data_IF_652088276479
#
_entry.id   IF_652088276479
#
_cell.length_a   1.000
_cell.length_b   1.000
_cell.length_c   1.000
_cell.angle_alpha   90.00
_cell.angle_beta   90.00
_cell.angle_gamma   90.00
#
_symmetry.space_group_name_H-M   'P 1'
#
loop_
_entity.id
_entity.type
_entity.pdbx_description
1 polymer ?
#
# COMPACT_ATOMS: atom_id res chain seq x y z
N UNK A 1 -11.96 11.26 -25.56
CA UNK A 1 -13.20 11.81 -24.93
C UNK A 1 -12.66 12.37 -23.39
N UNK A 2 -13.60 13.27 -23.18
CA UNK A 2 -13.27 14.14 -21.79
C UNK A 2 -13.32 13.73 -20.56
N UNK A 3 -12.98 13.83 -20.12
CA UNK A 3 -12.65 13.50 -18.84
C UNK A 3 -13.14 13.67 -17.92
N UNK A 4 -14.50 13.39 -17.36
CA UNK A 4 -15.12 14.28 -16.34
C UNK A 4 -15.24 13.44 -15.18
N UNK A 5 -14.17 12.22 -14.79
CA UNK A 5 -14.16 12.03 -13.00
C UNK A 5 -14.15 13.20 -12.55
N UNK A 6 -14.59 12.71 -11.24
CA UNK A 6 -13.99 13.59 -9.77
C UNK A 6 -14.06 12.90 -8.48
N UNK A 7 -13.90 13.92 -7.62
CA UNK A 7 -13.41 13.29 -6.46
C UNK A 7 -14.59 13.79 -4.92
N UNK A 8 -14.32 13.65 -4.38
CA UNK A 8 -15.03 14.47 -3.21
C UNK A 8 -14.48 14.19 -2.01
N UNK A 9 -14.07 14.73 -1.31
CA UNK A 9 -12.94 14.63 -0.09
C UNK A 9 -14.13 15.13 1.28
N UNK A 10 -13.99 14.35 2.26
CA UNK A 10 -14.75 14.57 3.21
C UNK A 10 -13.68 13.74 5.13
N UNK A 11 -14.62 14.44 5.82
CA UNK A 11 -13.48 14.51 7.17
C UNK A 11 -14.94 13.72 8.05
N UNK A 12 -14.15 12.60 8.88
CA UNK A 12 -14.89 11.82 9.35
C UNK A 12 -15.37 12.49 11.05
N UNK A 13 -16.73 12.40 10.91
CA UNK A 13 -17.07 13.50 12.43
C UNK A 13 -18.04 12.90 13.23
N UNK A 14 -18.16 13.21 14.80
CA UNK A 14 -19.51 12.81 15.40
C UNK A 14 -20.17 12.73 14.53
N UNK A 15 -21.23 11.85 14.84
CA UNK A 15 -22.46 11.84 14.29
C UNK A 15 -23.41 12.97 15.01
N UNK A 16 -24.38 13.37 13.88
CA UNK A 16 -25.01 14.76 14.44
C UNK A 16 -26.14 14.96 13.27
N UNK A 17 -27.08 16.21 13.65
CA UNK A 17 -28.28 16.54 12.55
C UNK A 17 -27.89 17.03 11.37
N UNK A 18 -26.73 17.27 10.86
CA UNK A 18 -26.33 17.73 9.76
C UNK A 18 -25.74 16.55 9.20
N UNK A 19 -24.19 15.98 10.03
CA UNK A 19 -23.74 14.47 9.49
C UNK A 19 -24.30 13.18 9.99
N UNK A 20 -25.30 13.13 9.92
CA UNK A 20 -26.09 11.17 10.02
C UNK A 20 -25.38 10.40 9.77
N UNK A 21 -24.32 10.71 8.21
CA UNK A 21 -23.42 9.56 8.04
C UNK A 21 -22.34 9.54 8.60
N UNK A 22 -22.32 10.85 9.19
CA UNK A 22 -20.39 10.63 10.59
C UNK A 22 -19.25 11.27 9.19
N UNK A 23 -19.85 11.84 8.18
CA UNK A 23 -19.39 12.87 7.22
C UNK A 23 -19.11 13.74 6.82
N UNK A 24 -18.49 14.42 7.13
CA UNK A 24 -18.82 16.10 6.58
C UNK A 24 -17.98 16.27 4.96
N UNK A 25 -18.30 16.81 4.06
CA UNK A 25 -17.33 16.92 2.90
C UNK A 25 -16.68 18.13 3.55
N UNK A 26 -15.78 18.24 2.27
CA UNK A 26 -14.51 19.47 3.14
C UNK A 26 -14.49 19.77 1.30
N UNK A 27 -13.33 21.20 0.95
CA UNK A 27 -12.82 21.16 -0.07
C UNK A 27 -11.51 21.16 -0.21
N UNK A 28 -10.80 20.94 0.80
CA UNK A 28 -9.61 20.75 0.96
C UNK A 28 -9.20 20.31 2.37
N UNK A 29 -7.96 19.70 2.77
CA UNK A 29 -7.34 19.12 4.31
C UNK A 29 -6.58 20.43 4.29
N UNK A 30 -6.33 20.92 5.51
CA UNK A 30 -5.65 21.90 5.40
C UNK A 30 -4.14 21.96 5.64
N UNK A 31 -3.32 22.59 5.21
CA UNK A 31 -2.07 22.41 4.97
C UNK A 31 -1.25 22.08 6.88
N UNK A 32 -1.48 22.73 7.53
CA UNK A 32 -0.94 22.49 8.49
C UNK A 32 -1.83 21.62 9.80
N UNK A 33 -2.86 20.65 9.24
CA UNK A 33 -3.31 19.95 10.34
C UNK A 33 -2.80 18.70 9.80
N UNK A 34 -2.27 17.71 11.19
CA UNK A 34 -1.97 16.74 11.40
C UNK A 34 -3.01 15.68 10.72
N UNK A 35 -3.34 14.90 9.61
CA UNK A 35 -4.35 13.66 9.64
C UNK A 35 -4.06 12.27 8.77
N UNK A 36 -4.82 11.61 8.52
CA UNK A 36 -4.57 10.61 7.49
C UNK A 36 -5.96 10.30 6.70
N UNK A 37 -5.17 10.01 5.44
CA UNK A 37 -6.46 10.57 4.10
C UNK A 37 -6.16 8.67 4.02
N UNK A 38 -7.67 8.16 4.07
CA UNK A 38 -7.65 7.24 3.74
C UNK A 38 -8.20 6.60 2.58
N UNK A 39 -7.58 5.99 1.62
CA UNK A 39 -7.49 6.01 0.12
C UNK A 39 -8.38 4.41 -0.23
N UNK A 40 -9.69 4.39 -0.26
CA UNK A 40 -10.19 2.84 -0.60
C UNK A 40 -10.46 2.43 -1.38
N UNK A 41 -10.34 1.10 -1.77
CA UNK A 41 -10.77 0.31 -2.94
C UNK A 41 -11.91 1.24 -3.43
N UNK A 42 -11.67 0.69 -5.30
CA UNK A 42 -12.63 1.16 -6.31
C UNK A 42 -14.37 1.25 -5.72
N UNK A 43 -14.37 0.68 -4.94
CA UNK A 43 -16.30 0.72 -4.54
C UNK A 43 -16.69 1.81 -3.80
N UNK A 44 -15.54 2.76 -3.23
CA UNK A 44 -16.15 3.50 -2.18
C UNK A 44 -17.13 5.41 -3.21
N UNK A 45 -17.54 4.70 -4.28
CA UNK A 45 -18.94 5.27 -4.30
C UNK A 45 -19.75 6.21 -3.95
N UNK A 46 -19.90 6.26 -3.09
CA UNK A 46 -20.73 7.08 -1.97
C UNK A 46 -20.37 7.45 -1.18
N UNK A 47 -20.45 8.33 0.23
CA UNK A 47 -20.39 8.80 1.42
C UNK A 47 -20.28 7.90 2.70
N UNK A 48 -21.28 7.44 2.46
CA UNK A 48 -21.52 5.74 3.28
C UNK A 48 -20.66 4.56 3.08
N UNK A 49 -19.91 4.58 1.73
CA UNK A 49 -18.89 3.75 1.45
C UNK A 49 -17.24 4.43 2.22
N UNK A 50 -17.22 5.66 1.65
CA UNK A 50 -16.02 6.17 1.99
C UNK A 50 -15.73 6.91 3.31
N UNK A 51 -16.79 6.87 4.48
CA UNK A 51 -16.96 6.71 5.77
C UNK A 51 -16.81 5.43 6.60
N UNK A 52 -17.40 4.21 5.78
CA UNK A 52 -17.09 3.01 6.07
C UNK A 52 -15.48 2.30 6.33
N UNK A 53 -14.72 3.27 5.35
CA UNK A 53 -13.71 2.99 5.27
C UNK A 53 -12.73 3.52 6.30
N UNK A 54 -13.07 5.12 6.30
CA UNK A 54 -12.38 6.23 7.54
C UNK A 54 -12.62 5.25 8.79
N UNK A 55 -13.57 4.91 8.74
CA UNK A 55 -14.11 3.88 10.48
C UNK A 55 -12.97 2.73 10.54
N UNK A 56 -13.31 1.94 9.42
CA UNK A 56 -11.87 0.80 10.16
C UNK A 56 -10.21 1.68 10.72
N UNK A 57 -10.29 2.87 9.53
CA UNK A 57 -8.83 3.31 9.59
C UNK A 57 -9.03 3.88 10.97
N UNK A 58 -10.34 4.49 11.31
CA UNK A 58 -10.49 5.13 12.97
C UNK A 58 -10.53 4.39 14.10
N UNK A 59 -10.68 2.36 13.94
CA UNK A 59 -10.78 2.00 14.80
C UNK A 59 -9.78 1.05 15.07
N UNK A 60 -8.32 1.15 14.13
CA UNK A 60 -7.31 0.45 13.81
C UNK A 60 -6.66 1.19 14.97
N UNK A 61 -6.72 2.58 14.87
CA UNK A 61 -5.88 3.77 16.07
C UNK A 61 -6.56 3.36 17.49
N UNK A 62 -5.34 3.11 18.47
CA UNK A 62 -5.24 3.05 19.41
C UNK A 62 -5.73 4.19 20.35
N UNK A 63 -5.36 5.91 19.78
CA UNK A 63 -6.26 6.52 20.07
C UNK A 63 -6.37 7.41 18.95
N UNK A 64 -7.29 7.93 18.54
CA UNK A 64 -7.78 9.09 17.61
C UNK A 64 -7.10 10.68 17.64
N UNK A 65 -5.92 10.54 17.71
CA UNK A 65 -5.54 11.99 17.90
C UNK A 65 -5.86 12.65 17.48
N UNK A 66 -5.41 12.15 15.75
CA UNK A 66 -5.95 13.40 14.27
C UNK A 66 -6.97 12.68 13.71
N UNK A 67 -7.61 14.08 13.10
CA UNK A 67 -8.83 13.66 11.98
C UNK A 67 -8.25 12.27 10.60
N UNK A 68 -9.46 11.49 10.46
CA UNK A 68 -9.62 10.74 9.47
C UNK A 68 -9.93 11.39 8.67
N UNK A 69 -9.68 11.94 7.08
CA UNK A 69 -10.52 11.91 6.12
C UNK A 69 -10.61 10.76 4.94
N UNK A 70 -11.22 10.81 3.88
CA UNK A 70 -11.52 9.95 3.29
C UNK A 70 -12.23 10.21 1.64
N UNK A 71 -12.17 9.65 0.80
CA UNK A 71 -12.48 10.19 -0.44
C UNK A 71 -13.79 9.36 -1.03
N UNK A 72 -14.67 9.59 -1.64
CA UNK A 72 -15.90 9.65 -2.75
C UNK A 72 -15.05 9.41 -3.75
N UNK A 73 -15.14 8.08 -4.61
CA UNK A 73 -14.50 8.60 -6.30
C UNK A 73 -15.77 8.45 -6.83
N UNK A 74 -15.99 9.77 -8.30
CA UNK A 74 -16.77 9.49 -9.16
C UNK A 74 -16.15 9.34 -10.41
N UNK A 75 -15.81 8.19 -10.85
CA UNK A 75 -15.65 7.88 -12.45
C UNK A 75 -16.28 7.78 -13.94
N UNK A 76 -17.69 8.49 -13.57
CA UNK A 76 -18.11 8.83 -14.62
C UNK A 76 -17.90 7.81 -15.87
N UNK A 77 -17.35 8.27 -16.85
CA UNK A 77 -16.96 7.23 -17.83
C UNK A 77 -16.03 6.63 -17.82
N UNK A 78 -15.20 6.80 -16.94
CA UNK A 78 -13.74 6.01 -16.90
C UNK A 78 -13.80 4.92 -15.86
N UNK A 79 -12.74 3.88 -16.47
CA UNK A 79 -12.92 3.13 -16.13
C UNK A 79 -11.20 2.45 -15.21
N UNK A 80 -11.34 2.81 -13.83
CA UNK A 80 -10.65 2.32 -13.09
C UNK A 80 -9.38 1.60 -12.92
N UNK A 81 -9.81 0.25 -13.91
CA UNK A 81 -9.27 -0.68 -14.22
C UNK A 81 -7.84 -0.79 -15.16
N UNK A 82 -8.81 0.01 -15.98
CA UNK A 82 -7.35 0.90 -16.97
C UNK A 82 -6.63 1.83 -16.78
N UNK A 83 -6.94 2.21 -15.45
CA UNK A 83 -6.25 3.64 -15.04
C UNK A 83 -5.13 2.48 -13.86
N UNK A 84 -5.47 1.35 -13.70
CA UNK A 84 -4.61 0.82 -12.27
C UNK A 84 -3.91 -0.16 -13.58
N UNK A 85 -3.84 -0.58 -15.00
CA UNK A 85 -3.39 -1.77 -15.64
C UNK A 85 -2.15 -0.51 -16.17
N UNK A 86 -2.45 0.62 -16.68
CA UNK A 86 -1.62 1.71 -17.10
C UNK A 86 -0.26 2.05 -16.17
N UNK A 87 -0.15 2.20 -14.82
CA UNK A 87 0.00 2.38 -13.84
C UNK A 87 1.36 1.54 -14.35
N UNK A 88 0.51 0.35 -13.88
CA UNK A 88 1.73 -0.80 -13.79
C UNK A 88 2.63 -1.20 -15.67
N UNK A 89 1.54 -1.10 -16.75
CA UNK A 89 2.25 -1.16 -17.51
C UNK A 89 3.54 -0.37 -18.06
N UNK A 90 3.20 1.33 -17.40
CA UNK A 90 4.51 1.66 -17.13
C UNK A 90 5.78 1.42 -16.69
N UNK A 91 5.30 0.43 -15.68
CA UNK A 91 6.57 0.17 -15.19
C UNK A 91 6.86 -1.63 -15.78
N UNK A 92 6.58 -1.69 -16.60
CA UNK A 92 6.27 -3.05 -17.16
C UNK A 92 6.30 -4.49 -16.07
N UNK A 93 5.48 -3.83 -15.09
CA UNK A 93 4.67 -4.74 -13.99
C UNK A 93 3.17 -5.17 -14.69
N UNK A 94 2.52 -4.97 -15.27
CA UNK A 94 1.11 -5.88 -15.40
C UNK A 94 1.52 -7.19 -15.50
N UNK A 95 0.05 -7.81 -15.90
CA UNK A 95 0.02 -8.91 -16.23
C UNK A 95 -0.53 -8.99 -17.69
N UNK A 96 0.54 -9.72 -18.85
CA UNK A 96 0.07 -10.06 -19.96
C UNK A 96 -0.55 -10.69 -20.20
N UNK A 97 -1.28 -11.71 -19.49
CA UNK A 97 -2.49 -12.49 -19.62
C UNK A 97 -4.26 -11.66 -19.01
N UNK A 98 -3.95 -10.78 -18.86
CA UNK A 98 -4.75 -9.85 -18.56
C UNK A 98 -5.68 -9.50 -19.40
N UNK A 99 -7.01 -9.45 -19.58
CA UNK A 99 -7.56 -8.77 -20.75
C UNK A 99 -7.22 -7.11 -21.24
N UNK A 100 -7.10 -6.19 -20.06
CA UNK A 100 -7.34 -4.97 -19.66
C UNK A 100 -5.91 -4.46 -19.82
N UNK A 101 -4.41 -5.52 -19.76
CA UNK A 101 -3.50 -4.63 -20.63
C UNK A 101 -3.44 -4.69 -21.80
N UNK A 102 -3.72 -5.45 -22.58
CA UNK A 102 -3.49 -5.56 -23.74
C UNK A 102 -4.63 -3.99 -24.66
N UNK A 103 -5.40 -3.32 -23.80
CA UNK A 103 -5.96 -2.22 -24.29
C UNK A 103 -5.39 -1.11 -23.24
N UNK A 104 -4.87 -1.11 -22.70
CA UNK A 104 -3.94 0.32 -22.69
C UNK A 104 -2.59 0.17 -23.74
N UNK A 105 -3.08 1.58 -23.99
CA UNK A 105 -2.34 2.27 -25.14
C UNK A 105 -1.00 3.45 -24.22
N UNK A 106 -0.10 3.60 -25.05
CA UNK A 106 0.79 4.50 -24.64
C UNK A 106 0.70 5.88 -24.16
N UNK A 107 -0.27 6.41 -24.66
CA UNK A 107 -0.92 7.56 -23.89
C UNK A 107 -1.30 7.14 -22.37
N UNK A 108 -2.04 6.26 -22.33
CA UNK A 108 -2.35 5.87 -20.79
C UNK A 108 -1.36 6.00 -20.23
N UNK A 109 0.16 5.10 -19.91
CA UNK A 109 0.57 5.06 -19.03
C UNK A 109 1.47 6.45 -18.61
N UNK A 110 1.15 7.65 -19.22
CA UNK A 110 1.41 8.61 -18.97
C UNK A 110 0.18 9.73 -18.50
N UNK A 111 -0.90 9.21 -18.38
CA UNK A 111 -1.99 10.10 -18.30
C UNK A 111 -2.55 9.86 -16.44
N UNK A 112 -2.82 11.19 -16.37
CA UNK A 112 -3.27 11.35 -15.05
C UNK A 112 -5.03 11.72 -15.11
N UNK A 113 -5.78 11.21 -14.20
CA UNK A 113 -7.14 11.00 -14.27
C UNK A 113 -7.63 12.30 -13.78
N UNK A 114 -8.39 12.88 -14.40
CA UNK A 114 -9.28 14.69 -13.36
C UNK A 114 -9.21 14.06 -11.95
N UNK A 115 -10.24 13.41 -11.66
CA UNK A 115 -10.07 12.71 -10.57
C UNK A 115 -8.95 12.89 -9.23
N UNK A 116 -7.91 12.74 -9.76
CA UNK A 116 -6.47 12.04 -9.14
C UNK A 116 -6.02 13.55 -9.38
N UNK A 117 -5.90 14.66 -9.89
CA UNK A 117 -5.86 16.06 -10.32
C UNK A 117 -6.54 16.87 -9.00
N UNK A 118 -7.89 17.19 -8.93
CA UNK A 118 -8.86 17.01 -8.30
C UNK A 118 -8.30 17.32 -6.37
N UNK A 119 -7.81 15.45 -6.27
CA UNK A 119 -7.25 15.31 -4.64
C UNK A 119 -6.02 15.96 -4.86
N UNK A 120 -5.36 15.89 -5.68
CA UNK A 120 -3.67 16.79 -5.40
C UNK A 120 -4.08 18.27 -4.68
N UNK A 121 -4.98 18.60 -5.95
CA UNK A 121 -5.36 19.79 -5.43
C UNK A 121 -5.65 20.31 -3.97
N UNK A 122 -6.48 19.36 -3.68
CA UNK A 122 -7.53 19.44 -2.11
C UNK A 122 -6.41 19.02 -0.98
N UNK A 123 -4.85 18.68 -1.14
CA UNK A 123 -4.54 17.51 -0.10
C UNK A 123 -2.17 18.05 -0.45
N UNK A 124 -1.96 17.47 -1.55
CA UNK A 124 -0.64 17.66 -1.18
C UNK A 124 -0.20 18.93 -1.82
N UNK A 125 -1.09 19.80 -2.99
CA UNK A 125 -0.77 21.24 -3.45
C UNK A 125 -0.43 22.60 -2.76
N UNK A 126 -1.99 22.51 -1.44
CA UNK A 126 -1.74 23.34 -0.24
C UNK A 126 -0.39 23.33 0.80
N UNK A 127 0.16 21.90 0.41
CA UNK A 127 1.63 21.60 1.81
C UNK A 127 2.77 22.53 1.25
N UNK A 128 2.62 22.06 -0.18
CA UNK A 128 4.42 23.21 -0.72
C UNK A 128 3.55 24.78 -0.87
N UNK A 129 2.41 25.22 -0.78
CA UNK A 129 2.44 26.53 -1.22
C UNK A 129 1.84 27.16 0.33
N UNK A 130 2.30 28.89 -0.28
CA UNK A 130 1.63 29.62 0.52
C UNK A 130 0.19 30.10 0.44
N UNK A 131 0.06 31.03 1.32
CA UNK A 131 -1.32 32.12 0.65
C UNK A 131 -1.46 32.58 -0.97
N UNK A 132 -0.32 32.93 -1.26
CA UNK A 132 -0.48 33.48 -2.58
C UNK A 132 0.04 32.22 -3.73
N UNK A 133 0.16 30.91 -3.28
CA UNK A 133 0.24 29.63 -4.22
C UNK A 133 1.84 30.06 -4.86
N UNK A 134 2.35 31.14 -4.00
CA UNK A 134 3.95 30.63 -3.92
C UNK A 134 4.92 29.42 -3.10
N UNK A 135 5.99 29.01 -3.59
CA UNK A 135 6.84 28.42 -3.15
C UNK A 135 6.90 28.34 -1.21
N UNK A 136 6.75 27.53 -0.63
CA UNK A 136 6.76 27.18 0.88
C UNK A 136 8.50 26.55 0.92
N UNK A 137 9.38 27.10 1.76
CA UNK A 137 10.68 26.86 1.92
C UNK A 137 10.62 25.28 2.83
N UNK A 138 11.60 24.50 1.93
CA UNK A 138 12.27 23.37 2.42
C UNK A 138 11.76 22.84 3.22
N UNK A 139 12.25 23.16 4.76
CA UNK A 139 11.71 23.35 6.14
C UNK A 139 10.21 22.67 6.24
N UNK A 140 9.37 23.79 6.08
CA UNK A 140 8.09 23.98 6.17
C UNK A 140 7.25 23.31 5.31
N UNK A 141 7.57 22.86 3.79
CA UNK A 141 6.76 21.54 3.01
C UNK A 141 7.11 20.38 3.18
N UNK A 142 8.45 20.21 4.02
CA UNK A 142 8.96 18.85 5.00
C UNK A 142 8.12 18.58 6.16
N UNK A 143 7.38 19.55 6.82
CA UNK A 143 6.97 19.07 7.60
C UNK A 143 5.32 19.32 7.78
N UNK A 144 4.67 20.46 6.91
CA UNK A 144 3.20 19.89 6.27
C UNK A 144 3.01 18.24 5.28
N UNK A 145 4.01 17.97 4.59
CA UNK A 145 4.05 16.64 3.92
C UNK A 145 3.99 15.71 5.33
N UNK A 146 4.99 15.59 6.15
CA UNK A 146 5.29 14.72 7.39
C UNK A 146 3.52 14.68 8.44
N UNK A 147 2.71 15.32 8.22
CA UNK A 147 1.52 15.93 8.80
C UNK A 147 0.51 14.66 8.16
N UNK A 148 0.71 14.64 6.20
CA UNK A 148 0.03 13.70 6.19
C UNK A 148 0.47 12.43 6.09
N UNK A 149 -0.75 11.22 6.37
CA UNK A 149 -0.27 9.69 6.26
C UNK A 149 -1.45 9.76 5.28
N UNK A 150 -1.22 8.63 4.40
CA UNK A 150 -1.83 7.91 3.44
C UNK A 150 -2.40 6.76 3.58
N UNK A 151 -3.43 6.00 4.26
CA UNK A 151 -3.44 4.85 4.23
C UNK A 151 -4.37 4.40 3.16
N UNK A 152 -4.29 3.30 2.72
CA UNK A 152 -4.37 2.97 1.23
C UNK A 152 -5.46 1.09 0.67
N UNK A 153 -6.04 1.21 0.75
CA UNK A 153 -6.61 -0.10 -0.24
C UNK A 153 -6.99 -0.74 -1.51
N UNK A 154 -6.46 -1.38 -2.01
CA UNK A 154 -6.48 -1.99 -3.50
C UNK A 154 -6.57 -0.81 -4.27
N UNK A 155 -7.34 -0.28 -5.01
CA UNK A 155 -7.06 0.92 -6.05
C UNK A 155 -6.40 2.29 -5.39
N UNK A 156 -6.84 2.82 -4.31
CA UNK A 156 -6.33 3.62 -3.24
C UNK A 156 -4.68 3.69 -3.28
N UNK A 157 -3.99 2.82 -3.62
CA UNK A 157 -2.71 2.63 -3.79
C UNK A 157 -2.31 2.90 -5.28
N UNK A 158 -3.08 2.69 -6.31
CA UNK A 158 -2.91 3.80 -7.63
C UNK A 158 -2.98 5.11 -7.45
N UNK A 159 -4.29 5.32 -7.29
CA UNK A 159 -4.32 6.63 -7.10
C UNK A 159 -3.45 7.50 -5.53
N UNK A 160 -2.35 6.97 -5.00
CA UNK A 160 -1.45 7.60 -3.92
C UNK A 160 -0.44 7.32 -4.99
N UNK A 161 0.11 6.40 -6.38
CA UNK A 161 0.82 5.88 -6.80
C UNK A 161 1.13 7.40 -8.17
N UNK A 162 -0.18 7.79 -8.62
CA UNK A 162 -0.33 8.87 -9.54
C UNK A 162 -0.10 10.50 -8.42
N UNK A 163 -0.81 10.48 -7.33
CA UNK A 163 0.10 11.62 -6.71
C UNK A 163 1.10 11.97 -6.81
N UNK A 164 1.78 10.97 -6.44
CA UNK A 164 3.11 10.91 -6.14
C UNK A 164 3.65 11.78 -7.55
N UNK A 165 3.31 11.12 -9.09
CA UNK A 165 3.54 11.63 -9.97
C UNK A 165 3.32 12.80 -10.26
N UNK A 166 2.56 13.96 -9.78
CA UNK A 166 1.86 14.85 -9.86
C UNK A 166 2.80 15.71 -9.15
N UNK A 167 3.04 15.26 -7.63
CA UNK A 167 3.91 16.06 -6.93
C UNK A 167 5.35 16.12 -7.76
N UNK A 168 6.06 14.95 -8.36
CA UNK A 168 7.18 15.04 -8.66
C UNK A 168 7.36 16.43 -10.07
N UNK A 169 5.99 15.97 -10.39
CA UNK A 169 6.40 17.69 -11.62
C UNK A 169 5.83 19.06 -11.13
N UNK A 170 5.14 18.76 -10.00
CA UNK A 170 4.50 20.15 -9.28
C UNK A 170 5.60 20.79 -8.42
N UNK A 171 6.86 19.73 -7.70
CA UNK A 171 7.68 20.38 -6.99
C UNK A 171 9.13 20.81 -8.31
N UNK A 172 8.90 20.05 -9.47
CA UNK A 172 9.97 20.67 -10.69
C UNK A 172 9.42 22.06 -10.92
N UNK A 173 8.11 22.38 -11.04
CA UNK A 173 7.33 23.54 -11.19
C UNK A 173 7.55 24.61 -10.23
N UNK A 174 7.34 24.22 -9.19
CA UNK A 174 7.67 25.18 -8.17
C UNK A 174 8.90 25.14 -7.64
N UNK A 175 10.07 24.76 -8.78
CA UNK A 175 11.56 25.14 -9.05
C UNK A 175 12.43 24.87 -7.50
N UNK A 176 12.40 23.67 -7.00
CA UNK A 176 13.05 22.79 -6.29
C UNK A 176 13.64 21.98 -6.58
N UNK A 177 15.01 22.46 -6.02
CA UNK A 177 16.27 21.74 -6.49
C UNK A 177 16.03 20.34 -5.95
N UNK A 178 16.87 19.29 -6.92
CA UNK A 178 16.33 18.02 -7.69
C UNK A 178 16.74 17.24 -5.72
N UNK A 179 17.84 17.63 -5.13
CA UNK A 179 18.04 16.66 -3.82
C UNK A 179 16.79 17.76 -3.11
N UNK A 180 16.59 18.75 -2.82
CA UNK A 180 15.28 19.09 -2.25
C UNK A 180 14.21 18.22 -2.98
N UNK A 181 14.02 18.21 -3.64
CA UNK A 181 12.71 17.02 -4.25
C UNK A 181 12.67 15.59 -4.16
N UNK A 182 13.90 15.17 -3.91
CA UNK A 182 13.54 13.65 -3.35
C UNK A 182 13.36 13.50 -1.84
N UNK A 183 14.09 14.52 -1.15
CA UNK A 183 13.94 14.93 0.08
C UNK A 183 12.08 15.11 0.34
N UNK A 184 11.53 16.11 -0.16
CA UNK A 184 10.21 16.21 0.25
C UNK A 184 9.26 15.04 -0.08
N UNK A 185 9.43 14.11 -1.22
CA UNK A 185 9.11 12.79 -1.93
C UNK A 185 8.84 12.14 -0.42
N UNK A 186 10.14 11.97 0.41
CA UNK A 186 10.30 10.80 1.31
C UNK A 186 9.51 11.10 2.49
N UNK A 187 9.54 12.55 2.66
CA UNK A 187 8.27 13.17 3.87
C UNK A 187 6.72 12.62 3.75
N UNK A 188 6.61 11.96 2.32
CA UNK A 188 4.64 11.30 2.52
C UNK A 188 5.24 10.09 2.68
N UNK A 189 3.89 9.74 3.33
CA UNK A 189 3.82 8.44 4.01
C UNK A 189 2.75 7.36 3.74
N UNK A 190 2.89 6.22 3.05
CA UNK A 190 1.77 5.80 2.66
C UNK A 190 1.85 4.10 3.23
N UNK A 191 0.83 3.52 3.86
CA UNK A 191 0.52 2.52 4.20
C UNK A 191 -0.24 2.09 3.30
N UNK A 192 0.18 0.95 2.11
CA UNK A 192 -0.85 0.15 1.67
C UNK A 192 -1.32 -1.05 1.73
N UNK A 193 -2.63 -1.99 1.41
CA UNK A 193 -3.13 -2.64 2.16
C UNK A 193 -3.76 -3.44 0.69
N UNK A 194 -3.35 -4.62 0.43
CA UNK A 194 -3.75 -5.39 -0.79
C UNK A 194 -3.70 -4.67 -1.75
N UNK A 195 -2.28 -4.11 -2.16
CA UNK A 195 -2.02 -2.88 -2.60
C UNK A 195 -1.93 -3.46 -4.71
N UNK A 196 -2.16 -2.69 -5.34
CA UNK A 196 -2.29 -2.54 -6.78
C UNK A 196 -1.04 -1.75 -7.60
N UNK A 197 -0.17 -1.01 -7.07
CA UNK A 197 0.21 -0.40 -7.16
C UNK A 197 1.83 -0.71 -7.89
N UNK A 198 3.00 -0.32 -8.92
CA UNK A 198 4.05 -0.81 -8.75
C UNK A 198 5.11 -0.86 -7.60
N UNK A 199 5.34 -2.40 -7.84
CA UNK A 199 6.45 -2.51 -6.71
C UNK A 199 7.92 -1.79 -7.08
N UNK A 200 9.04 -1.49 -6.17
CA UNK A 200 9.90 -0.78 -6.08
C UNK A 200 10.42 0.37 -7.42
N UNK A 201 9.54 1.40 -7.34
CA UNK A 201 9.43 2.25 -8.00
C UNK A 201 8.90 3.73 -7.70
N UNK A 202 8.28 3.52 -6.16
CA UNK A 202 8.18 4.67 -5.47
C UNK A 202 9.23 5.90 -4.88
N UNK A 203 9.13 7.03 -4.63
CA UNK A 203 9.71 8.07 -4.28
C UNK A 203 9.30 8.34 -2.92
N UNK A 204 8.38 8.12 -2.77
CA UNK A 204 7.83 8.22 -1.24
C UNK A 204 7.63 7.01 -0.50
N UNK A 205 7.98 7.74 0.75
CA UNK A 205 7.71 6.33 1.92
C UNK A 205 6.84 5.05 2.12
N UNK A 206 6.93 4.52 1.82
CA UNK A 206 6.01 3.55 1.11
C UNK A 206 5.63 2.09 1.96
N UNK A 207 4.88 1.57 2.61
CA UNK A 207 5.06 0.26 3.40
C UNK A 207 3.71 -0.66 2.96
N UNK A 208 3.79 -1.29 2.04
CA UNK A 208 2.85 -2.72 1.62
C UNK A 208 2.41 -3.68 2.24
N UNK A 209 1.45 -4.22 2.96
CA UNK A 209 0.61 -5.49 3.21
C UNK A 209 -0.12 -6.05 2.55
N UNK A 210 0.66 -7.26 1.68
CA UNK A 210 -0.20 -8.09 0.60
C UNK A 210 -0.04 -9.58 1.09
N UNK A 211 -1.05 -10.00 0.84
CA UNK A 211 -1.22 -11.41 0.53
C UNK A 211 -1.10 -11.93 -0.51
N UNK A 212 -0.14 -13.36 -0.77
CA UNK A 212 0.15 -13.87 -1.83
C UNK A 212 -0.90 -14.96 -2.25
N UNK A 213 -2.08 -14.91 -1.86
CA UNK A 213 -3.49 -15.56 -1.74
C UNK A 213 -4.61 -14.82 -2.38
N UNK A 214 -3.85 -13.14 -2.57
CA UNK A 214 -4.49 -12.31 -2.65
C UNK A 214 -4.67 -12.29 -4.64
N UNK A 215 -5.25 -12.63 -5.25
CA UNK A 215 -4.68 -13.04 -6.83
C UNK A 215 -5.04 -11.55 -7.63
N UNK A 216 -5.64 -10.44 -6.82
CA UNK A 216 -5.53 -8.80 -7.39
C UNK A 216 -4.39 -8.39 -7.03
N UNK A 217 -3.57 -8.45 -5.71
CA UNK A 217 -2.73 -7.89 -5.69
C UNK A 217 -1.52 -8.46 -6.14
N UNK A 218 -1.52 -9.88 -5.98
CA UNK A 218 -0.53 -10.69 -7.30
C UNK A 218 -0.32 -10.11 -8.49
N UNK A 219 -1.66 -9.82 -9.30
CA UNK A 219 -0.92 -9.50 -10.57
C UNK A 219 -0.57 -8.38 -10.76
N UNK A 220 0.68 -7.80 -9.69
CA UNK A 220 1.62 -6.65 -10.15
C UNK A 220 2.79 -8.02 -10.25
N UNK A 221 3.30 -7.92 -11.76
CA UNK A 221 4.24 -8.62 -12.02
C UNK A 221 5.86 -8.27 -11.55
N UNK A 222 6.50 -9.00 -10.69
CA UNK A 222 7.75 -8.38 -10.89
C UNK A 222 8.69 -9.50 -10.77
N UNK A 223 10.06 -10.30 -11.12
CA UNK A 223 10.60 -11.03 -11.29
C UNK A 223 11.06 -11.56 -9.49
N UNK A 224 10.71 -10.97 -8.71
CA UNK A 224 10.54 -11.23 -7.13
C UNK A 224 8.90 -11.71 -6.93
N UNK A 225 8.26 -11.44 -7.36
CA UNK A 225 6.62 -12.03 -7.09
C UNK A 225 6.55 -13.06 -7.98
N UNK A 226 7.10 -13.44 -9.08
CA UNK A 226 6.74 -14.41 -9.62
C UNK A 226 7.67 -15.47 -9.33
N UNK A 227 8.65 -15.09 -8.69
CA UNK A 227 9.62 -16.34 -8.33
C UNK A 227 8.52 -16.91 -6.88
N UNK A 228 7.94 -16.05 -6.10
CA UNK A 228 7.47 -16.65 -4.67
C UNK A 228 5.96 -17.08 -5.10
N UNK A 229 5.32 -16.88 -6.24
CA UNK A 229 4.03 -17.37 -6.78
C UNK A 229 4.82 -18.81 -7.52
N UNK A 230 5.45 -19.19 -8.18
CA UNK A 230 5.60 -20.36 -8.76
C UNK A 230 6.73 -21.19 -7.64
N UNK A 231 7.63 -20.89 -6.43
CA UNK A 231 7.66 -21.63 -5.82
C UNK A 231 6.31 -22.21 -4.76
N UNK A 232 5.08 -21.21 -4.59
CA UNK A 232 4.20 -21.70 -3.94
C UNK A 232 3.27 -22.93 -4.91
N UNK A 233 3.33 -22.16 -6.15
CA UNK A 233 2.58 -23.94 -6.93
C UNK A 233 3.36 -24.72 -6.70
N UNK A 234 4.90 -25.32 -7.04
CA UNK A 234 5.74 -26.06 -6.80
C UNK A 234 5.17 -26.94 -5.43
N UNK A 235 5.49 -26.23 -3.94
CA UNK A 235 4.81 -26.05 -2.99
C UNK A 235 3.50 -26.98 -2.89
N UNK A 236 2.63 -26.38 -3.11
CA UNK A 236 1.23 -26.93 -3.49
C UNK A 236 1.04 -28.25 -4.27
N UNK A 237 1.56 -27.95 -5.82
CA UNK A 237 1.82 -29.60 -6.33
C UNK A 237 2.45 -30.51 -5.42
N UNK A 238 3.55 -30.14 -4.25
CA UNK A 238 3.89 -31.26 -3.16
C UNK A 238 3.26 -31.86 -2.72
N UNK A 239 2.37 -31.13 -2.15
CA UNK A 239 1.68 -31.77 -0.66
C UNK A 239 0.23 -32.49 -1.57
N UNK A 240 -0.27 -31.86 -2.75
CA UNK A 240 -1.37 -32.67 -3.24
C UNK A 240 -0.69 -34.05 -3.49
N UNK A 241 0.72 -34.24 -4.21
CA UNK A 241 1.05 -35.29 -4.47
C UNK A 241 1.55 -36.48 -3.66
N UNK A 242 1.71 -35.72 -1.86
CA UNK A 242 1.77 -36.51 -0.75
C UNK A 242 0.90 -37.77 -0.76
N UNK A 243 -0.83 -37.11 -1.33
CA UNK A 243 -1.60 -37.94 -0.53
C UNK A 243 -1.88 -39.21 -1.98
N UNK A 244 -1.03 -39.27 -2.73
CA UNK A 244 -0.47 -40.23 -3.94
C UNK A 244 0.36 -41.25 -4.02
N UNK A 245 1.55 -41.03 -3.11
CA UNK A 245 2.60 -41.64 -3.28
C UNK A 245 2.78 -42.58 -2.30
N UNK A 246 2.39 -43.73 -2.54
CA UNK A 246 2.75 -45.18 -1.80
C UNK A 246 4.35 -45.08 -1.55
N UNK A 247 4.28 -45.46 -0.59
CA UNK A 247 5.33 -45.51 0.21
C UNK A 247 7.07 -45.38 0.11
N UNK A 248 6.97 -45.55 -1.11
CA UNK A 248 8.32 -45.89 -1.70
C UNK A 248 9.45 -44.98 -2.31
N UNK A 249 8.56 -43.79 -2.76
CA UNK A 249 9.30 -42.82 -3.17
C UNK A 249 9.74 -41.40 -2.67
N UNK A 250 11.03 -42.15 -1.27
CA UNK A 250 11.67 -41.29 -1.15
C UNK A 250 12.13 -40.04 -2.07
N UNK A 251 11.17 -38.67 -2.52
CA UNK A 251 11.55 -37.47 -3.82
C UNK A 251 13.14 -36.63 -2.78
N UNK A 252 14.28 -36.77 -3.46
CA UNK A 252 15.50 -36.85 -2.93
C UNK A 252 15.02 -35.20 -3.14
N UNK A 253 15.85 -34.71 -1.44
CA UNK A 253 16.39 -33.72 -0.98
C UNK A 253 15.81 -32.25 -1.19
N UNK A 254 14.66 -32.29 -1.16
CA UNK A 254 13.36 -30.92 -1.75
C UNK A 254 12.76 -30.39 -0.80
N UNK A 255 13.27 -29.99 0.32
CA UNK A 255 12.66 -29.22 1.65
C UNK A 255 10.74 -28.63 0.72
N UNK A 256 10.09 -28.81 1.21
CA UNK A 256 8.67 -28.08 1.00
C UNK A 256 9.12 -26.86 1.23
N UNK A 257 8.67 -25.75 0.28
CA UNK A 257 8.24 -24.31 -0.18
C UNK A 257 7.36 -24.35 1.11
N UNK A 258 7.64 -23.82 2.10
CA UNK A 258 6.86 -23.07 3.08
C UNK A 258 7.36 -21.44 3.34
N UNK A 259 6.04 -20.83 2.68
CA UNK A 259 6.30 -19.19 2.85
C UNK A 259 5.45 -18.85 4.25
N UNK A 260 6.19 -18.48 5.25
CA UNK A 260 5.30 -18.05 6.20
C UNK A 260 5.01 -16.56 5.93
N UNK A 261 6.88 -15.63 6.21
CA UNK A 261 6.04 -14.22 6.27
C UNK A 261 7.82 -13.98 5.45
N UNK A 262 7.49 -12.92 4.66
CA UNK A 262 8.37 -12.20 4.07
C UNK A 262 8.43 -11.02 4.10
N UNK A 263 9.50 -10.61 4.45
CA UNK A 263 9.95 -8.76 4.70
C UNK A 263 10.93 -8.60 3.78
N UNK A 264 11.01 -7.98 2.59
CA UNK A 264 11.70 -7.13 1.26
C UNK A 264 11.77 -5.73 1.72
N UNK A 265 12.82 -4.92 1.22
CA UNK A 265 12.47 -3.97 0.32
C UNK A 265 13.33 -3.46 -0.96
N UNK A 266 12.47 -3.38 -2.03
CA UNK A 266 12.82 -3.44 -3.54
C UNK A 266 13.84 -1.81 -3.45
N UNK A 267 13.52 -0.77 -3.16
CA UNK A 267 13.96 0.20 -2.29
C UNK A 267 14.49 1.04 -0.96
N UNK A 268 15.24 1.83 -1.25
CA UNK A 268 15.45 2.42 0.35
C UNK A 268 14.22 2.66 1.09
N UNK A 269 13.38 3.36 -0.19
CA UNK A 269 12.10 4.16 0.33
C UNK A 269 10.43 3.33 0.41
N UNK A 270 10.64 2.07 -0.37
CA UNK A 270 9.42 0.97 0.04
C UNK A 270 9.81 -0.24 0.43
N UNK A 271 8.92 -0.76 1.71
CA UNK A 271 9.21 -1.94 2.09
C UNK A 271 8.07 -2.86 2.11
N UNK A 272 8.00 -3.83 1.52
CA UNK A 272 7.13 -5.13 1.79
C UNK A 272 6.53 -6.05 2.83
N UNK A 273 5.52 -6.31 3.41
CA UNK A 273 5.45 -7.13 4.37
C UNK A 273 4.49 -8.04 3.80
N UNK A 274 5.03 -9.04 3.46
CA UNK A 274 4.21 -10.39 2.50
C UNK A 274 3.89 -11.40 3.36
N UNK A 275 2.53 -12.71 3.22
CA UNK A 275 2.48 -13.86 3.80
C UNK A 275 1.83 -14.60 2.79
N UNK A 276 1.68 -15.61 2.62
CA UNK A 276 1.18 -16.23 2.13
C UNK A 276 -0.61 -16.48 2.10
N UNK A 277 -0.69 -16.61 3.17
CA UNK A 277 -1.87 -16.35 3.10
C UNK A 277 -2.82 -15.86 4.56
N UNK A 278 -3.38 -14.81 4.48
CA UNK A 278 -3.62 -14.56 5.99
C UNK A 278 -5.10 -15.50 6.76
N UNK A 279 -5.61 -16.06 5.66
CA UNK A 279 -6.36 -17.05 6.50
C UNK A 279 -5.93 -18.43 5.91
N UNK A 280 -6.82 -19.75 6.69
CA UNK A 280 -6.43 -21.16 6.75
C UNK A 280 -6.77 -21.52 4.93
N UNK A 281 -6.52 -22.46 4.54
CA UNK A 281 -7.45 -22.28 3.01
C UNK A 281 -9.07 -22.96 2.62
N UNK A 282 -9.11 -23.84 4.02
CA UNK A 282 -10.51 -23.96 3.95
C UNK A 282 -11.38 -22.92 4.32
N UNK A 283 -10.99 -21.83 5.22
CA UNK A 283 -11.97 -20.58 5.47
C UNK A 283 -12.03 -20.05 3.79
N UNK A 284 -10.89 -19.87 3.06
CA UNK A 284 -10.96 -18.83 2.03
C UNK A 284 -12.05 -19.92 0.76
N UNK A 285 -12.57 -21.07 1.06
CA UNK A 285 -13.01 -21.73 0.50
C UNK A 285 -14.59 -21.89 0.53
N UNK A 286 -14.65 -21.48 1.88
CA UNK A 286 -16.16 -21.08 1.99
C UNK A 286 -16.49 -20.23 1.27
N UNK A 287 -18.23 -19.91 0.76
CA UNK A 287 -18.52 -18.97 -0.25
C UNK A 287 -19.08 -17.66 0.45
N UNK A 288 -19.02 -17.47 2.01
CA UNK A 288 -19.30 -16.47 2.91
C UNK A 288 -18.00 -15.89 2.48
N UNK A 289 -16.91 -16.46 2.98
CA UNK A 289 -15.51 -15.75 2.93
C UNK A 289 -14.69 -15.77 1.37
N UNK A 290 -15.48 -15.74 -0.02
CA UNK A 290 -14.51 -15.11 -0.83
C UNK A 290 -14.20 -14.06 -1.11
N UNK A 291 -12.86 -13.72 -1.91
CA UNK A 291 -12.18 -12.79 -1.77
C UNK A 291 -11.66 -12.05 -0.25
N UNK A 292 -11.77 -13.08 0.82
CA UNK A 292 -11.26 -12.51 1.90
C UNK A 292 -10.03 -12.05 1.83
N UNK A 293 -8.88 -12.56 1.76
CA UNK A 293 -7.88 -11.93 1.83
C UNK A 293 -7.37 -10.41 0.86
N UNK A 294 -8.36 -10.51 0.09
CA UNK A 294 -8.91 -8.89 -0.36
C UNK A 294 -9.24 -8.20 -0.21
N UNK A 295 -9.92 -8.01 1.16
CA UNK A 295 -10.57 -6.87 2.06
C UNK A 295 -10.00 -6.65 3.01
N UNK A 296 -10.24 -5.40 3.53
CA UNK A 296 -9.25 -4.54 4.38
C UNK A 296 -9.25 -5.04 5.83
N UNK A 297 -10.59 -5.10 6.12
CA UNK A 297 -10.64 -6.16 7.59
C UNK A 297 -9.77 -6.63 7.93
N UNK A 298 -9.28 -7.65 6.66
CA UNK A 298 -8.26 -8.80 7.05
C UNK A 298 -6.92 -8.50 7.61
N UNK A 299 -6.39 -7.22 7.52
CA UNK A 299 -5.63 -6.50 8.18
C UNK A 299 -5.93 -5.69 9.62
N UNK A 300 -6.79 -4.56 9.63
CA UNK A 300 -7.27 -4.09 10.55
C UNK A 300 -7.78 -4.61 11.51
N UNK A 301 -8.77 -5.83 11.64
CA UNK A 301 -9.73 -6.23 12.55
C UNK A 301 -8.99 -6.61 13.40
N UNK A 302 -8.85 -6.69 14.83
CA UNK A 302 -8.09 -7.23 16.11
C UNK A 302 -8.83 -8.33 16.75
N UNK A 303 -10.25 -8.68 16.33
CA UNK A 303 -11.17 -9.53 17.09
C UNK A 303 -11.01 -10.78 16.19
N UNK A 304 -10.32 -10.61 15.02
CA UNK A 304 -10.56 -12.14 14.08
C UNK A 304 -9.92 -13.18 14.39
N UNK A 305 -10.49 -14.36 14.76
CA UNK A 305 -9.62 -15.57 15.66
C UNK A 305 -9.66 -16.83 14.37
N UNK A 306 -10.43 -16.17 12.91
CA UNK A 306 -9.95 -17.28 11.66
C UNK A 306 -8.65 -16.90 11.19
N UNK A 307 -8.20 -15.98 11.04
CA UNK A 307 -6.68 -15.99 10.58
C UNK A 307 -5.73 -17.08 11.02
N UNK A 308 -4.71 -17.04 10.44
CA UNK A 308 -3.15 -17.74 10.79
C UNK A 308 -2.33 -17.13 11.21
N UNK A 309 -1.40 -17.27 11.93
CA UNK A 309 -0.38 -16.85 12.93
C UNK A 309 0.18 -16.23 12.30
N UNK A 310 0.26 -16.09 10.96
CA UNK A 310 1.12 -15.05 10.00
C UNK A 310 0.53 -14.33 9.40
N UNK A 311 -0.68 -14.32 9.75
CA UNK A 311 -2.30 -13.33 9.15
C UNK A 311 -2.37 -12.44 10.10
N UNK A 312 -2.38 -12.59 11.27
CA UNK A 312 -2.19 -12.05 13.17
C UNK A 312 -1.14 -11.04 13.15
N UNK A 313 0.11 -11.48 12.98
CA UNK A 313 1.40 -10.78 12.83
C UNK A 313 1.40 -9.52 11.68
N UNK A 314 0.98 -9.94 10.18
CA UNK A 314 0.80 -8.69 9.72
C UNK A 314 -0.13 -7.93 10.14
N UNK A 315 -1.40 -7.99 10.52
CA UNK A 315 -2.41 -7.08 11.08
C UNK A 315 -1.69 -6.38 12.33
N UNK A 316 -0.89 -7.36 12.93
CA UNK A 316 -0.61 -6.47 14.64
C UNK A 316 0.43 -5.58 13.95
N UNK A 317 1.62 -5.82 12.75
CA UNK A 317 2.19 -4.73 12.36
C UNK A 317 2.03 -3.63 11.44
N UNK A 318 0.43 -3.58 10.89
CA UNK A 318 -0.18 -3.09 10.15
C UNK A 318 -0.51 -2.24 11.08
N UNK A 319 -1.40 -2.15 12.05
CA UNK A 319 -1.81 -1.55 12.81
C UNK A 319 -0.59 -0.95 13.79
N UNK A 320 0.39 -1.50 14.18
CA UNK A 320 1.53 -0.66 15.14
C UNK A 320 1.99 0.31 14.25
N UNK A 321 2.30 0.40 13.00
CA UNK A 321 2.65 1.42 11.72
C UNK A 321 1.78 2.63 11.70
N UNK A 322 0.32 2.07 11.42
CA UNK A 322 -0.62 2.88 11.30
C UNK A 322 -0.26 3.96 12.61
N UNK A 323 -0.30 3.44 13.73
CA UNK A 323 -0.31 4.16 15.06
C UNK A 323 0.81 5.20 15.21
N UNK A 324 2.24 4.36 14.35
CA UNK A 324 3.58 5.10 14.59
C UNK A 324 3.54 6.42 13.46
N UNK A 325 2.70 6.17 12.68
CA UNK A 325 2.81 7.28 11.67
C UNK A 325 1.67 8.25 11.81
N UNK A 326 0.80 7.66 12.74
CA UNK A 326 0.02 9.09 12.94
C UNK A 326 -0.03 9.65 14.06
N UNK A 327 1.19 9.16 15.16
CA UNK A 327 1.71 10.04 16.11
C UNK A 327 3.25 10.90 15.23
N UNK A 328 3.32 10.31 14.80
CA UNK A 328 4.55 11.02 14.09
C UNK A 328 3.80 12.57 13.35
N UNK A 329 2.96 12.37 12.61
CA UNK A 329 2.20 13.46 11.83
C UNK A 329 1.58 13.85 13.26
N UNK A 330 1.29 13.65 14.15
CA UNK A 330 0.65 14.66 14.99
C UNK A 330 1.55 15.84 15.93
N UNK A 331 3.17 15.04 15.77
CA UNK A 331 4.36 15.22 16.65
C UNK A 331 4.88 16.18 15.71
N UNK A 332 4.31 16.58 14.09
CA UNK A 332 5.03 17.15 13.22
C UNK A 332 4.10 18.78 13.53
N UNK A 333 2.94 18.81 13.91
CA UNK A 333 1.91 19.55 14.61
C UNK A 333 3.14 20.94 15.44
N UNK A 334 3.70 20.62 15.61
CA UNK A 334 4.79 21.66 16.48
C UNK A 334 5.95 22.08 15.55
N UNK A 335 6.76 20.87 15.34
CA UNK A 335 8.41 21.00 14.89
C UNK A 335 8.19 20.18 13.86
N UNK A 336 9.14 19.79 12.92
CA UNK A 336 9.59 18.98 11.66
C UNK A 336 10.41 17.83 12.36
N UNK A 337 9.65 17.09 12.88
CA UNK A 337 10.18 15.51 13.20
C UNK A 337 9.89 14.18 12.29
N UNK A 338 11.53 13.78 11.30
CA UNK A 338 10.99 12.78 10.05
C UNK A 338 10.88 11.25 11.14
N UNK A 339 10.16 10.54 10.00
CA UNK A 339 10.07 9.93 10.51
C UNK A 339 11.22 8.69 10.45
N UNK A 340 11.01 8.02 11.56
CA UNK A 340 12.51 6.94 11.70
C UNK A 340 12.52 5.74 10.38
N UNK A 341 13.51 5.29 10.20
CA UNK A 341 13.96 3.97 9.65
C UNK A 341 13.20 2.83 10.18
N UNK A 342 11.97 2.00 10.35
CA UNK A 342 11.58 1.16 11.25
C UNK A 342 12.26 0.17 11.55
N UNK A 343 13.25 -0.29 10.86
CA UNK A 343 14.24 -1.15 11.68
C UNK A 343 15.07 -0.59 12.49
N UNK A 344 15.24 0.67 12.72
CA UNK A 344 16.21 1.00 14.14
C UNK A 344 14.72 1.64 15.11
N UNK A 345 13.63 1.87 14.27
CA UNK A 345 12.66 2.30 15.74
C UNK A 345 12.37 0.97 16.54
N UNK A 346 12.76 1.98 17.99
CA UNK A 346 12.55 0.95 19.17
C UNK A 346 11.09 0.34 19.44
N UNK A 347 9.53 1.60 18.91
CA UNK A 347 8.81 0.96 18.97
C UNK A 347 8.24 -0.09 18.26
N UNK A 348 8.74 -0.53 17.45
CA UNK A 348 8.58 -1.69 16.32
C UNK A 348 8.81 -3.00 16.47
N UNK A 349 10.25 -2.57 17.37
CA UNK A 349 11.32 -3.87 17.25
C UNK A 349 10.79 -4.98 17.40
N UNK A 350 9.75 -5.40 18.52
CA UNK A 350 9.24 -6.51 18.99
C UNK A 350 8.52 -6.70 17.85
N UNK A 351 7.75 -6.48 17.41
CA UNK A 351 6.73 -6.62 16.38
C UNK A 351 7.47 -6.91 14.96
N UNK A 352 8.77 -6.36 14.30
CA UNK A 352 9.94 -7.03 13.59
C UNK A 352 10.83 -7.97 13.60
N UNK A 353 10.49 -8.38 15.51
CA UNK A 353 12.18 -9.33 16.29
C UNK A 353 10.50 -10.54 15.67
N UNK A 354 9.30 -11.05 15.58
CA UNK A 354 8.62 -11.58 15.92
C UNK A 354 8.27 -12.15 14.20
N UNK A 355 8.05 -10.98 13.15
CA UNK A 355 8.58 -11.18 11.95
C UNK A 355 9.08 -12.00 11.31
N UNK A 356 10.65 -11.55 12.02
CA UNK A 356 12.14 -11.66 11.65
C UNK A 356 12.41 -13.03 12.05
N UNK A 357 11.51 -13.75 13.22
CA UNK A 357 11.97 -14.42 13.37
C UNK A 357 11.26 -15.79 12.56
N UNK A 358 10.69 -15.60 12.12
CA UNK A 358 9.74 -16.56 11.26
C UNK A 358 10.14 -16.40 9.59
N UNK A 359 11.63 -15.64 9.28
CA UNK A 359 12.11 -15.85 8.16
C UNK A 359 12.64 -16.96 7.62
N UNK A 360 12.15 -17.44 6.85
CA UNK A 360 12.59 -18.45 5.71
C UNK A 360 14.15 -17.38 5.06
N UNK A 361 15.52 -17.77 5.34
CA UNK A 361 16.19 -17.30 4.27
C UNK A 361 15.92 -18.01 2.88
N UNK A 362 15.89 -16.82 1.42
CA UNK A 362 15.73 -17.42 0.76
C UNK A 362 16.79 -18.09 0.21
N UNK A 363 17.82 -19.00 0.71
CA UNK A 363 19.25 -19.66 0.35
C UNK A 363 18.43 -21.18 -0.37
N UNK A 364 18.40 -21.14 -2.00
CA UNK A 364 18.42 -21.70 -2.40
C UNK A 364 19.38 -22.22 -2.82
N UNK A 365 19.90 -23.76 -3.13
CA UNK A 365 21.06 -23.97 -3.45
C UNK A 365 21.68 -22.89 -4.96
N UNK A 366 20.48 -22.55 -5.52
CA UNK A 366 21.07 -21.55 -6.71
C UNK A 366 21.55 -20.32 -5.92
N UNK A 367 21.23 -20.04 -4.50
CA UNK A 367 21.52 -18.41 -4.27
C UNK A 367 23.08 -18.59 -3.65
N UNK A 368 23.78 -20.14 -3.40
CA UNK A 368 24.78 -20.57 -2.85
C UNK A 368 25.52 -20.95 -4.20
N UNK A 369 25.14 -21.27 -5.28
CA UNK A 369 25.54 -21.72 -6.70
C UNK A 369 25.81 -20.09 -7.44
N UNK A 370 25.13 -19.27 -7.07
CA UNK A 370 25.19 -17.82 -7.91
C UNK A 370 26.98 -17.28 -7.26
N UNK A 371 26.86 -17.53 -5.84
CA UNK A 371 27.66 -16.58 -4.88
C UNK A 371 29.23 -17.74 -5.24
N UNK A 372 28.56 -18.73 -5.16
CA UNK A 372 30.17 -19.54 -5.51
C UNK A 372 30.57 -19.29 -6.83
N UNK A 373 29.98 -19.12 -7.77
CA UNK A 373 30.35 -18.52 -9.56
C UNK A 373 30.67 -17.10 -9.49
N UNK A 374 30.65 -16.22 -8.35
CA UNK A 374 31.42 -14.85 -8.38
C UNK A 374 32.50 -14.76 -7.80
N UNK A 375 32.75 -16.01 -6.73
CA UNK A 375 33.84 -15.97 -5.76
C UNK A 375 35.11 -16.75 -6.75
N UNK A 376 34.94 -17.36 -7.66
CA UNK A 376 35.64 -18.32 -8.98
C UNK A 376 36.32 -17.39 -9.81
N UNK A 377 35.72 -16.04 -10.01
CA UNK A 377 36.34 -15.04 -11.14
C UNK A 377 37.15 -14.30 -10.23
N UNK A 378 38.35 -14.31 -9.27
CA UNK A 378 38.93 -13.34 -8.63
C UNK A 378 40.33 -13.78 -8.80
#
# INVERSE_FOLDING_TARGET
MEDNSHIKLGKRVKRNKLFPLRWQPTDAIPPDEPCILALPGSNAKNSKQANGFAKMIEETLKKPIIPVYSVEYDFDNRDFRLDREAVLARYEQGNPNLPFLREVKEEDKTYIPQYIKELYQMTLAPRLRDENGARVPMGKAAQRLNMLVFANHCQGSTVAQQLEHLMQQDLKDLGYKDSAQAYLLKQVHNVDVAPVSPIGKTQTTTFKFVSFSDETATSVHTPKVEYILKRKQEHERYLANIGNISKDKKLTDDKPFSMNFALFRPTENETIFAVNNIYPIEIQKDEDYEGIEHVFASYSDKDDDDRTKQGDQMSLMFRELLNRLAQNAKNNEKELTEFPDIFKDKSLKTSLSQLQNNRYSFVTKETKILKSRKDTTR
#
